data_IF_409076276507
#
_entry.id   IF_409076276507
#
_cell.length_a   1.000
_cell.length_b   1.000
_cell.length_c   1.000
_cell.angle_alpha   90.00
_cell.angle_beta   90.00
_cell.angle_gamma   90.00
#
_symmetry.space_group_name_H-M   'P 1'
#
loop_
_entity.id
_entity.type
_entity.pdbx_description
1 polymer ?
#
# COMPACT_ATOMS: atom_id res chain seq x y z
N UNK A 1 -9.10 -27.16 0.17
CA UNK A 1 -8.75 -27.34 0.99
C UNK A 1 -8.37 -25.69 1.19
N UNK A 2 -9.19 -24.38 1.51
CA UNK A 2 -9.16 -23.26 1.15
C UNK A 2 -7.82 -22.59 2.34
N UNK A 3 -7.40 -22.07 1.53
CA UNK A 3 -6.28 -21.55 2.47
C UNK A 3 -6.99 -20.04 3.44
N UNK A 4 -6.87 -20.58 4.71
CA UNK A 4 -7.60 -19.80 5.59
C UNK A 4 -6.64 -18.19 5.37
N UNK A 5 -7.25 -17.31 4.71
CA UNK A 5 -6.63 -15.97 4.86
C UNK A 5 -6.47 -15.51 6.29
N UNK A 6 -5.07 -15.71 6.69
CA UNK A 6 -4.93 -15.13 8.06
C UNK A 6 -4.82 -13.91 8.26
N UNK A 7 -5.75 -13.28 8.60
CA UNK A 7 -6.27 -11.79 8.42
C UNK A 7 -5.00 -11.29 9.80
N UNK A 8 -4.92 -11.50 10.87
CA UNK A 8 -3.50 -11.43 11.70
C UNK A 8 -2.33 -11.16 11.04
N UNK A 9 -1.57 -12.16 10.68
CA UNK A 9 -0.67 -12.08 9.68
C UNK A 9 -0.59 -11.01 8.44
N UNK A 10 -1.81 -11.09 7.59
CA UNK A 10 -1.97 -10.41 6.52
C UNK A 10 -2.27 -8.61 7.55
N UNK A 11 -3.09 -8.47 8.41
CA UNK A 11 -2.71 -6.83 9.09
C UNK A 11 -1.29 -6.50 9.54
N UNK A 12 -0.38 -7.49 10.40
CA UNK A 12 0.95 -7.56 10.66
C UNK A 12 2.04 -7.26 9.11
N UNK A 13 1.68 -7.72 8.43
CA UNK A 13 2.27 -7.48 6.83
C UNK A 13 2.11 -6.06 6.60
N UNK A 14 0.29 -5.35 6.19
CA UNK A 14 0.58 -4.40 5.73
C UNK A 14 0.87 -3.74 6.67
N UNK A 15 0.72 -3.63 7.95
CA UNK A 15 1.33 -2.14 8.70
C UNK A 15 2.99 -2.13 8.70
N UNK A 16 3.61 -2.95 8.73
CA UNK A 16 4.89 -3.11 8.45
C UNK A 16 5.23 -2.63 7.07
N UNK A 17 4.51 -3.03 5.87
CA UNK A 17 3.78 -2.35 4.89
C UNK A 17 4.18 -0.90 4.72
N UNK A 18 2.91 -0.52 5.58
CA UNK A 18 2.30 1.03 5.25
C UNK A 18 3.50 1.66 6.22
N UNK A 19 3.86 0.99 7.21
CA UNK A 19 5.16 2.09 7.90
C UNK A 19 6.26 2.09 6.73
N UNK A 20 6.67 1.08 6.60
CA UNK A 20 8.02 0.96 5.20
C UNK A 20 7.11 1.77 3.66
N UNK A 21 6.03 1.76 3.28
CA UNK A 21 5.45 2.27 2.54
C UNK A 21 5.70 4.64 2.61
N UNK A 22 5.49 4.89 3.76
CA UNK A 22 5.87 6.21 4.57
C UNK A 22 7.40 6.77 4.46
N UNK A 23 8.23 5.33 4.66
CA UNK A 23 9.77 5.56 4.81
C UNK A 23 10.50 5.14 3.01
N UNK A 24 9.77 4.39 2.20
CA UNK A 24 10.84 3.86 1.36
C UNK A 24 10.06 3.87 -0.23
N UNK A 25 8.79 3.40 -0.22
CA UNK A 25 8.33 3.47 -1.59
C UNK A 25 7.61 5.01 -1.88
N UNK A 26 7.86 5.98 -2.48
CA UNK A 26 7.79 7.27 -2.85
C UNK A 26 6.06 6.91 -3.45
N UNK A 27 5.42 7.35 -2.92
CA UNK A 27 3.61 6.98 -3.30
C UNK A 27 3.93 8.48 -4.66
N UNK A 28 3.50 8.17 -5.60
CA UNK A 28 3.73 8.91 -6.82
C UNK A 28 2.36 9.93 -6.04
N UNK A 29 2.60 10.95 -5.96
CA UNK A 29 1.39 12.18 -5.50
C UNK A 29 0.64 13.01 -6.99
N UNK A 30 1.55 13.08 -7.91
CA UNK A 30 1.31 13.21 -9.42
C UNK A 30 0.46 12.21 -9.82
N UNK A 31 -0.33 12.49 -10.54
CA UNK A 31 -1.34 11.71 -11.43
C UNK A 31 -2.57 11.00 -10.61
N UNK A 32 -3.30 9.92 -11.21
CA UNK A 32 -4.30 9.75 -10.94
C UNK A 32 -4.25 8.60 -9.49
N UNK A 33 -5.04 8.64 -8.22
CA UNK A 33 -5.75 7.99 -7.40
C UNK A 33 -4.80 5.98 -7.54
N UNK A 34 -5.33 5.72 -9.00
CA UNK A 34 -5.56 4.19 -9.49
C UNK A 34 -3.87 4.12 -9.66
N UNK A 35 -3.00 5.27 -10.21
CA UNK A 35 -1.56 4.90 -10.88
C UNK A 35 -0.82 4.88 -9.93
N UNK A 36 -1.28 5.26 -8.67
CA UNK A 36 -0.45 5.67 -7.12
C UNK A 36 -0.64 4.10 -6.41
N UNK A 37 -1.57 3.36 -6.41
CA UNK A 37 -1.50 2.14 -6.15
C UNK A 37 -1.27 1.56 -6.67
N UNK A 38 -1.46 1.83 -8.31
CA UNK A 38 -0.97 0.24 -8.95
C UNK A 38 0.88 0.21 -8.69
N UNK A 39 1.55 2.05 -8.40
CA UNK A 39 2.92 1.46 -8.56
C UNK A 39 3.62 0.92 -7.08
N UNK A 40 2.44 1.45 -5.82
CA UNK A 40 2.69 0.74 -4.64
C UNK A 40 2.69 -0.58 -4.66
N UNK A 41 1.83 -1.59 -5.17
CA UNK A 41 1.31 -2.52 -5.35
C UNK A 41 2.76 -3.33 -6.04
N UNK A 42 3.15 -2.67 -7.55
CA UNK A 42 4.31 -3.30 -8.39
C UNK A 42 5.43 -2.95 -7.40
N UNK A 43 5.75 -1.83 -6.74
CA UNK A 43 6.91 -1.59 -6.18
C UNK A 43 7.13 -2.86 -5.05
N UNK A 44 6.11 -2.61 -4.03
CA UNK A 44 6.35 -3.49 -2.65
C UNK A 44 6.28 -5.19 -3.35
N UNK A 45 5.68 -5.52 -4.08
CA UNK A 45 5.69 -6.77 -4.99
C UNK A 45 7.20 -7.31 -5.54
N UNK A 46 7.87 -6.51 -6.00
CA UNK A 46 9.19 -6.33 -6.13
C UNK A 46 10.01 -6.74 -5.76
N UNK A 47 10.24 -6.21 -4.06
CA UNK A 47 10.73 -5.77 -3.07
C UNK A 47 10.51 -6.83 -2.20
N UNK A 48 9.50 -7.54 -2.42
CA UNK A 48 9.21 -8.48 -0.89
C UNK A 48 8.80 -9.56 -1.82
N UNK A 49 8.20 -9.63 -2.66
CA UNK A 49 7.41 -10.83 -3.72
C UNK A 49 5.96 -10.79 -3.12
N UNK A 50 5.48 -10.01 -2.31
CA UNK A 50 4.14 -10.18 -1.67
C UNK A 50 2.93 -9.16 -2.46
N UNK A 51 1.85 -10.09 -2.34
CA UNK A 51 1.32 -9.14 -3.18
C UNK A 51 0.45 -8.43 -2.36
N UNK A 52 -0.28 -7.09 -2.14
CA UNK A 52 -0.68 -6.47 -1.37
C UNK A 52 -2.05 -5.60 -1.71
N UNK A 53 -2.83 -5.89 -0.95
CA UNK A 53 -4.54 -5.84 -1.33
C UNK A 53 -4.59 -4.41 -1.55
N UNK A 54 -5.42 -4.26 -2.73
CA UNK A 54 -5.52 -2.93 -3.70
C UNK A 54 -6.70 -2.05 -2.70
N UNK A 55 -7.22 -2.57 -2.08
CA UNK A 55 -8.73 -1.68 -1.13
C UNK A 55 -7.67 -1.07 -0.07
N UNK A 56 -6.90 -1.71 0.70
CA UNK A 56 -5.84 -1.08 1.48
C UNK A 56 -5.23 -0.19 1.18
N UNK A 57 -4.19 -0.47 0.24
CA UNK A 57 -3.50 0.34 -0.18
C UNK A 57 -4.13 1.74 -1.49
N UNK A 58 -5.52 1.68 -1.59
CA UNK A 58 -6.08 2.92 -2.43
C UNK A 58 -6.60 3.67 -0.93
N UNK A 59 -6.74 3.07 -0.09
CA UNK A 59 -7.32 3.70 1.23
C UNK A 59 -5.89 4.93 1.79
N UNK A 60 -5.33 3.95 1.98
CA UNK A 60 -3.63 4.54 2.56
C UNK A 60 -3.66 5.64 1.72
N UNK A 61 -3.56 5.36 0.12
CA UNK A 61 -2.66 6.51 -0.87
C UNK A 61 -3.54 7.56 -0.42
N UNK A 62 -5.40 7.54 -0.49
CA UNK A 62 -5.74 8.95 -0.41
C UNK A 62 -5.70 9.05 0.80
N UNK A 63 -5.64 8.76 2.24
CA UNK A 63 -5.33 9.55 3.38
C UNK A 63 -3.96 10.56 3.39
N UNK A 64 -2.37 9.69 2.90
CA UNK A 64 -1.27 10.75 2.28
C UNK A 64 -1.58 11.52 1.27
N UNK A 65 -2.25 11.35 0.33
CA UNK A 65 -2.64 12.29 -0.87
C UNK A 65 -3.28 13.82 -0.20
N UNK A 66 -4.39 13.59 0.82
CA UNK A 66 -5.04 14.52 1.46
C UNK A 66 -4.41 14.80 2.68
N UNK A 67 -3.41 14.70 3.21
CA UNK A 67 -2.27 14.87 4.40
C UNK A 67 -1.37 16.06 3.51
N UNK A 68 -1.28 15.22 2.36
CA UNK A 68 0.31 16.11 1.29
C UNK A 68 -0.73 17.75 1.01
N UNK A 69 -2.25 17.88 0.84
CA UNK A 69 -3.02 18.67 0.44
C UNK A 69 -3.41 20.04 1.60
N UNK A 70 -3.41 19.30 2.64
CA UNK A 70 -3.87 20.32 3.70
C UNK A 70 -2.46 21.03 4.31
N UNK A 71 -1.25 20.49 3.67
CA UNK A 71 0.29 21.31 4.43
C UNK A 71 0.54 22.88 3.57
#
# INVERSE_FOLDING_TARGET
MGAKFDKRAFERELKKATQHLEQQIPVPLEGSEDDAVAAVIADYKRRTGVVLDEGEVRKQVRELRAQATDG
#
